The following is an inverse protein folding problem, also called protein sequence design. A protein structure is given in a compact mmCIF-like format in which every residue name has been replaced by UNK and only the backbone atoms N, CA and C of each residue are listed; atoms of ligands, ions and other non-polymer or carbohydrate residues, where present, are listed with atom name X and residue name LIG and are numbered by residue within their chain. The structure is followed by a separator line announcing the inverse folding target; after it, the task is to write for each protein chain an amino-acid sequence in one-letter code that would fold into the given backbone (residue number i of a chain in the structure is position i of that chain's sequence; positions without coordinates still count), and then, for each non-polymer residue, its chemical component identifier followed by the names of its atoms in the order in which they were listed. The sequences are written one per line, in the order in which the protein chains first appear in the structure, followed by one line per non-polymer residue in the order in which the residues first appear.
data_IF_636466935300
#
_entry.id   IF_636466935300
#
_cell.length_a   1.000
_cell.length_b   1.000
_cell.length_c   1.000
_cell.angle_alpha   90.00
_cell.angle_beta   90.00
_cell.angle_gamma   90.00
#
_symmetry.space_group_name_H-M   'P 1'
#
loop_
_entity.id
_entity.type
_entity.pdbx_description
1 polymer ?
#
# COMPACT_ATOMS: atom_id res chain seq x y z
N UNK A 1 -0.26 -16.37 3.41
CA UNK A 1 0.48 -16.44 1.89
C UNK A 1 0.77 -14.86 2.41
N UNK A 2 0.33 -14.04 2.22
CA UNK A 2 1.13 -12.77 2.73
C UNK A 2 2.45 -12.15 2.86
N UNK A 3 2.16 -12.74 4.11
CA UNK A 3 3.71 -13.40 5.26
C UNK A 3 5.13 -14.17 4.52
N UNK A 4 4.14 -15.48 3.94
CA UNK A 4 5.08 -15.94 3.60
C UNK A 4 5.90 -15.70 2.04
N UNK A 5 5.30 -14.71 1.38
CA UNK A 5 6.11 -14.01 0.47
C UNK A 5 6.77 -12.73 0.48
N UNK A 6 6.40 -12.28 1.87
CA UNK A 6 7.13 -11.01 2.10
C UNK A 6 6.51 -9.72 1.19
N UNK A 7 5.14 -9.91 1.45
CA UNK A 7 4.31 -9.07 0.40
C UNK A 7 3.84 -8.06 1.07
N UNK A 8 3.75 -7.10 0.62
CA UNK A 8 2.82 -5.37 1.51
C UNK A 8 1.59 -5.93 1.11
N UNK A 9 1.29 -5.48 2.12
CA UNK A 9 -0.42 -5.98 2.79
C UNK A 9 -1.16 -4.81 1.99
N UNK A 10 -0.60 -3.19 1.99
CA UNK A 10 -1.50 -2.49 1.72
C UNK A 10 -1.43 -2.42 -0.29
N UNK A 11 -0.66 -2.64 -0.90
CA UNK A 11 -0.60 -2.67 -1.98
C UNK A 11 -1.28 -4.13 -2.29
N UNK A 12 -1.05 -5.11 -1.84
CA UNK A 12 -1.90 -6.11 -2.69
C UNK A 12 -2.95 -5.93 -2.31
N UNK A 13 -3.56 -5.09 -1.65
CA UNK A 13 -5.14 -5.11 -1.38
C UNK A 13 -5.76 -4.18 -2.38
N UNK A 14 -4.79 -2.80 -2.08
CA UNK A 14 -4.98 -1.85 -3.65
C UNK A 14 -4.87 -2.28 -5.08
N UNK A 15 -4.01 -3.58 -4.78
CA UNK A 15 -3.68 -4.28 -6.42
C UNK A 15 -5.16 -4.64 -6.86
N UNK A 16 -5.28 -5.79 -5.45
CA UNK A 16 -6.81 -5.97 -5.92
C UNK A 16 -8.06 -5.43 -6.62
N UNK A 17 -8.17 -3.99 -6.30
CA UNK A 17 -8.90 -3.21 -6.11
C UNK A 17 -8.84 -2.84 -7.97
N UNK A 18 -7.45 -2.93 -8.60
CA UNK A 18 -6.97 -2.45 -9.84
C UNK A 18 -6.51 -1.39 -9.91
N UNK A 19 -5.89 -0.50 -8.43
CA UNK A 19 -5.18 0.62 -8.18
C UNK A 19 -3.91 0.73 -8.49
N UNK A 20 -3.15 -0.51 -8.38
CA UNK A 20 -1.81 -0.22 -8.23
C UNK A 20 -1.06 -1.66 -9.18
N UNK A 21 -0.22 -2.04 -10.08
CA UNK A 21 0.54 -2.82 -10.79
C UNK A 21 1.09 -3.84 -10.02
N UNK A 22 1.38 -3.76 -8.76
CA UNK A 22 2.20 -4.11 -7.76
C UNK A 22 2.24 -5.51 -7.58
N UNK A 23 1.22 -6.49 -8.18
CA UNK A 23 0.99 -7.85 -7.71
C UNK A 23 1.83 -8.66 -9.20
N UNK A 24 2.55 -8.15 -9.58
CA UNK A 24 3.43 -9.16 -10.81
C UNK A 24 4.00 -10.56 -9.99
N UNK A 25 4.76 -9.95 -9.09
CA UNK A 25 5.55 -11.37 -8.60
C UNK A 25 4.35 -12.75 -7.53
N UNK A 26 3.57 -12.04 -7.25
CA UNK A 26 2.37 -12.32 -6.39
C UNK A 26 1.74 -13.81 -7.15
N UNK A 27 1.05 -12.89 -8.31
CA UNK A 27 0.07 -13.91 -9.24
C UNK A 27 1.13 -14.83 -10.09
N UNK A 28 2.43 -15.32 -10.29
CA UNK A 28 3.16 -16.00 -10.40
C UNK A 28 3.24 -17.47 -9.20
N UNK A 29 2.50 -17.40 -8.00
CA UNK A 29 2.28 -18.46 -6.93
C UNK A 29 0.99 -19.23 -7.28
N UNK A 30 1.12 -20.14 -6.97
CA UNK A 30 0.27 -21.53 -7.15
C UNK A 30 -1.01 -21.13 -5.99
N UNK A 31 -0.17 -20.40 -4.84
CA UNK A 31 -1.19 -20.08 -3.65
C UNK A 31 -2.31 -18.97 -4.01
N UNK A 32 -1.47 -17.93 -4.50
CA UNK A 32 -2.32 -16.95 -4.96
C UNK A 32 -3.22 -16.94 -6.16
N UNK A 33 -3.19 -17.73 -7.30
CA UNK A 33 -4.13 -18.45 -7.94
C UNK A 33 -4.99 -19.11 -7.51
N UNK A 34 -4.99 -20.35 -6.71
CA UNK A 34 -5.99 -20.72 -5.85
C UNK A 34 -7.01 -19.78 -4.93
N UNK A 35 -6.43 -19.28 -4.36
CA UNK A 35 -7.22 -18.10 -3.77
C UNK A 35 -8.24 -16.75 -4.49
N UNK A 36 -6.96 -16.59 -5.33
CA UNK A 36 -7.74 -15.80 -6.33
C UNK A 36 -9.21 -16.33 -7.25
N UNK A 37 -8.83 -17.27 -7.69
CA UNK A 37 -10.23 -18.65 -8.02
C UNK A 37 -11.24 -18.50 -7.26
N UNK A 38 -11.07 -18.72 -5.81
CA UNK A 38 -12.24 -18.58 -4.52
C UNK A 38 -12.99 -17.09 -4.53
N UNK A 39 -11.52 -16.26 -4.60
CA UNK A 39 -12.32 -14.66 -4.30
C UNK A 39 -13.09 -14.16 -5.71
N UNK A 40 -12.86 -14.98 -6.94
CA UNK A 40 -13.44 -14.52 -7.75
C UNK A 40 -14.96 -14.94 -8.16
N UNK A 41 -14.74 -16.29 -7.54
CA UNK A 41 -15.81 -17.17 -7.33
C UNK A 41 -16.87 -16.82 -6.38
N UNK A 42 -17.04 -16.13 -5.65
CA UNK A 42 -17.32 -15.07 -4.38
C UNK A 42 -18.16 -14.01 -5.04
N UNK A 43 -17.03 -13.11 -6.10
CA UNK A 43 -17.85 -12.52 -6.56
C UNK A 43 -18.71 -12.44 -7.69
N UNK A 44 -18.58 -13.56 -8.17
CA UNK A 44 -19.58 -13.76 -9.66
C UNK A 44 -21.20 -14.18 -8.63
N UNK A 45 -21.64 -14.72 -7.69
CA UNK A 45 -22.55 -14.40 -6.86
C UNK A 45 -22.97 -13.10 -6.31
N UNK A 46 -22.24 -11.57 -6.37
CA UNK A 46 -22.70 -10.60 -6.63
C UNK A 46 -23.21 -9.99 -7.90
N UNK A 47 -23.84 -9.60 -8.12
CA UNK A 47 -24.69 -9.30 -9.51
C UNK A 47 -23.92 -8.02 -9.57
N UNK A 48 -23.42 -7.19 -9.43
CA UNK A 48 -22.56 -5.67 -9.16
C UNK A 48 -21.63 -5.63 -8.62
N UNK A 49 -20.78 -6.18 -9.66
CA UNK A 49 -19.24 -6.13 -9.89
C UNK A 49 -18.86 -4.88 -9.99
N UNK A 50 -19.15 -3.76 -10.58
CA UNK A 50 -18.42 -2.33 -10.31
C UNK A 50 -18.83 -1.86 -8.78
N UNK A 51 -20.05 -2.01 -8.14
CA UNK A 51 -20.14 -1.66 -7.05
C UNK A 51 -19.26 -2.07 -5.64
N UNK A 52 -19.12 -3.72 -5.94
CA UNK A 52 -18.32 -4.07 -5.20
C UNK A 52 -16.86 -3.49 -5.48
N UNK A 53 -16.07 -3.41 -6.45
CA UNK A 53 -15.00 -2.76 -7.12
C UNK A 53 -14.67 -1.75 -6.32
N UNK A 54 -15.68 -0.67 -6.52
CA UNK A 54 -16.34 0.58 -5.74
C UNK A 54 -15.80 0.88 -4.29
N UNK A 55 -16.40 -0.21 -3.76
CA UNK A 55 -16.65 -0.63 -2.38
C UNK A 55 -14.72 -0.80 -1.83
N UNK A 56 -14.27 -1.92 -2.78
CA UNK A 56 -12.84 -1.61 -2.17
C UNK A 56 -12.06 -1.02 -2.38
N UNK A 57 -12.19 -0.13 -3.22
CA UNK A 57 -11.65 1.42 -3.88
C UNK A 57 -11.41 2.37 -2.47
N UNK A 58 -12.73 2.35 -1.99
CA UNK A 58 -13.01 3.03 -0.90
C UNK A 58 -12.39 2.60 -0.13
N UNK A 59 -12.58 1.43 0.48
CA UNK A 59 -11.73 0.83 1.70
C UNK A 59 -9.93 0.40 1.93
N UNK A 60 -9.68 0.54 0.47
CA UNK A 60 -8.24 0.16 0.46
C UNK A 60 -7.19 1.47 0.18
N UNK A 61 -6.98 2.10 0.82
CA UNK A 61 -5.29 3.43 0.55
C UNK A 61 -4.80 3.02 -0.19
N UNK A 62 -4.01 3.84 -1.26
CA UNK A 62 -3.10 4.09 -2.16
C UNK A 62 -1.98 4.03 -1.13
N UNK A 63 -2.52 5.45 -0.38
CA UNK A 63 -0.89 5.83 0.72
C UNK A 63 -1.23 5.20 2.07
N UNK A 64 -0.10 5.05 2.87
CA UNK A 64 -0.48 4.96 4.56
C UNK A 64 0.71 5.56 4.82
N UNK A 65 1.00 6.04 5.98
CA UNK A 65 2.20 6.66 6.74
C UNK A 65 3.21 5.56 6.94
N UNK A 66 4.03 5.27 5.91
CA UNK A 66 5.05 4.11 5.74
C UNK A 66 6.00 4.74 6.87
N UNK A 67 6.34 3.59 8.01
CA UNK A 67 7.85 4.39 8.78
C UNK A 67 8.85 4.78 7.83
N UNK A 68 9.26 4.12 6.71
CA UNK A 68 10.84 4.36 5.99
C UNK A 68 10.27 5.98 5.57
N UNK A 69 9.22 6.70 5.09
CA UNK A 69 8.66 7.84 4.77
C UNK A 69 8.61 8.40 5.86
N UNK A 70 8.39 7.84 6.91
CA UNK A 70 7.98 9.21 8.46
C UNK A 70 9.82 9.15 8.94
N UNK A 71 10.66 8.08 9.02
CA UNK A 71 12.04 8.05 9.13
C UNK A 71 12.58 9.49 8.44
N UNK A 72 12.55 9.36 7.38
CA UNK A 72 13.35 10.10 6.27
C UNK A 72 12.59 11.58 6.66
N UNK A 73 11.22 12.24 6.83
CA UNK A 73 10.93 13.15 7.35
C UNK A 73 11.59 13.64 8.50
N UNK A 74 11.48 12.97 9.33
CA UNK A 74 12.27 13.15 10.79
C UNK A 74 13.46 13.10 10.78
N UNK A 75 14.33 12.85 9.88
CA UNK A 75 16.03 12.86 9.42
C UNK A 75 16.42 14.47 8.86
N UNK A 76 15.13 14.38 7.62
CA UNK A 76 15.44 15.82 7.25
C UNK A 76 15.26 17.41 8.36
N UNK A 77 13.95 16.61 8.93
CA UNK A 77 13.74 18.05 10.49
C UNK A 77 15.47 17.78 11.20
N UNK A 78 15.95 16.95 11.47
CA UNK A 78 16.74 16.96 12.57
C UNK A 78 18.06 17.68 11.89
N UNK A 79 18.23 17.14 10.87
CA UNK A 79 19.68 18.00 9.54
C UNK A 79 19.27 19.76 9.30
N UNK A 80 18.77 20.04 9.87
CA UNK A 80 17.96 21.67 9.55
C UNK A 80 17.88 21.49 7.99
N UNK A 81 17.86 20.68 7.10
CA UNK A 81 17.51 21.06 5.50
C UNK A 81 15.81 21.17 5.62
N UNK A 82 15.38 21.50 6.31
CA UNK A 82 13.21 21.84 6.15
C UNK A 82 12.58 20.63 6.57
N UNK A 83 11.51 21.23 6.23
CA UNK A 83 10.21 20.00 6.52
C UNK A 83 9.22 19.44 5.06
N UNK A 84 9.92 19.69 3.80
CA UNK A 84 9.94 19.30 2.72
C UNK A 84 9.03 17.53 2.87
N UNK A 85 10.04 16.67 2.90
CA UNK A 85 9.79 15.55 3.24
C UNK A 85 8.01 15.39 4.10
N UNK A 86 8.42 15.77 5.06
CA UNK A 86 7.08 15.97 6.13
C UNK A 86 5.88 16.57 5.19
N UNK A 87 5.91 17.80 4.70
CA UNK A 87 4.85 18.36 4.06
C UNK A 87 4.21 17.56 3.08
N UNK A 88 5.40 17.32 2.49
CA UNK A 88 4.92 15.91 1.00
C UNK A 88 4.11 14.36 1.48
N UNK A 89 4.70 14.35 2.60
CA UNK A 89 3.90 13.06 3.46
C UNK A 89 2.97 13.76 3.98
N UNK A 90 2.69 14.43 4.74
CA UNK A 90 1.02 14.90 5.08
C UNK A 90 0.33 15.26 4.15
N UNK A 91 0.33 15.51 2.96
CA UNK A 91 -0.49 16.20 1.97
C UNK A 91 -0.77 14.42 0.66
N UNK A 92 -0.01 13.53 0.99
CA UNK A 92 0.31 12.45 0.63
C UNK A 92 -1.10 11.85 1.35
N UNK A 93 -1.04 12.00 2.66
CA UNK A 93 -1.72 10.94 3.47
C UNK A 93 -3.22 11.53 3.86
N UNK A 94 -3.35 12.65 3.57
CA UNK A 94 -4.60 13.63 3.88
C UNK A 94 -5.42 13.39 2.80
N UNK A 95 -5.32 13.24 1.48
CA UNK A 95 -6.19 12.05 0.61
C UNK A 95 -5.35 11.02 -0.07
N UNK A 96 -5.25 9.50 0.89
CA UNK A 96 -4.48 8.89 0.75
C UNK A 96 -5.52 7.65 -0.01
N UNK A 97 -6.69 7.61 -0.69
CA UNK A 97 -7.06 7.20 -2.03
C UNK A 97 -7.37 7.95 -3.22
N UNK A 98 -6.38 9.03 -3.49
CA UNK A 98 -5.97 9.51 -4.95
C UNK A 98 -5.29 8.71 -5.51
N UNK A 99 -5.96 8.56 -6.75
CA UNK A 99 -5.69 7.10 -7.81
C UNK A 99 -4.03 8.38 -8.43
N UNK A 100 -4.02 9.50 -8.49
CA UNK A 100 -2.84 10.09 -9.02
C UNK A 100 -1.01 9.83 -7.92
N UNK A 101 -1.59 8.95 -7.25
CA UNK A 101 -0.65 8.99 -6.01
C UNK A 101 0.09 7.50 -6.40
N UNK A 102 -0.83 6.26 -6.84
CA UNK A 102 -0.39 5.19 -7.31
C UNK A 102 0.89 4.98 -7.96
N UNK A 103 1.56 6.02 -8.11
CA UNK A 103 2.79 5.77 -8.74
C UNK A 103 3.38 6.81 -8.22
N UNK A 104 3.54 7.12 -7.24
CA UNK A 104 4.33 7.83 -6.21
C UNK A 104 5.47 6.94 -5.79
N UNK A 105 6.07 8.07 -4.76
CA UNK A 105 7.10 6.94 -4.09
C UNK A 105 6.48 6.83 -2.49
N UNK A 106 5.22 7.66 -2.30
CA UNK A 106 4.33 6.93 -1.30
C UNK A 106 3.31 5.95 -1.20
N UNK A 107 3.06 5.23 -2.10
CA UNK A 107 2.94 4.22 -2.50
C UNK A 107 3.26 2.96 -2.48
N UNK A 108 4.90 2.94 -2.82
CA UNK A 108 5.77 2.23 -2.67
C UNK A 108 6.11 1.87 -1.33
N UNK A 109 6.78 0.53 -1.34
CA UNK A 109 7.01 -0.57 0.05
C UNK A 109 8.10 -0.13 -0.06
N UNK A 110 8.62 -0.39 1.43
CA UNK A 110 10.17 -0.07 1.85
C UNK A 110 10.71 -0.62 0.92
N UNK A 111 12.20 -0.72 0.36
CA UNK A 111 13.70 -1.53 -0.30
C UNK A 111 13.80 -2.18 1.20
N UNK A 112 14.63 -3.23 1.19
CA UNK A 112 15.28 -4.10 2.06
C UNK A 112 15.82 -3.15 3.34
N UNK A 113 16.82 -2.05 2.45
CA UNK A 113 17.49 -1.91 3.54
C UNK A 113 16.86 -0.28 4.31
N UNK A 114 15.71 -0.11 4.03
CA UNK A 114 14.91 1.00 4.19
C UNK A 114 14.06 0.59 5.44
N UNK A 115 13.73 -0.46 5.81
CA UNK A 115 12.67 -1.11 6.68
C UNK A 115 13.43 -1.11 8.26
N UNK A 116 12.42 -0.42 8.67
CA UNK A 116 12.78 0.58 10.15
C UNK A 116 12.48 -0.59 11.20
N UNK A 117 13.75 -1.60 11.45
CA UNK A 117 13.34 -2.52 12.31
C UNK A 117 13.23 -2.22 14.14
N UNK A 118 13.34 -1.16 14.31
CA UNK A 118 12.98 -0.64 16.13
C UNK A 118 11.71 0.82 15.33
N UNK A 119 10.50 0.98 15.88
CA UNK A 119 9.77 2.12 16.19
C UNK A 119 10.01 2.45 17.83
N UNK A 120 10.37 4.02 18.06
CA UNK A 120 10.39 4.49 19.48
C UNK A 120 9.02 4.92 19.93
N UNK A 121 7.70 4.63 18.98
CA UNK A 121 6.16 4.78 19.50
C UNK A 121 5.30 4.04 20.67
N UNK A 122 4.93 5.33 21.74
CA UNK A 122 4.50 4.61 22.77
C UNK A 122 5.48 4.06 23.68
N UNK A 123 6.70 4.86 24.03
CA UNK A 123 7.38 4.29 25.59
C UNK A 123 7.08 5.24 26.12
#
# INVERSE_FOLDING_TARGET
MLETHELDFTNSFSGLAGRLESNAPLLATDDWQQWMAQWQAALQDNDDKPAARHRMEQANPIVIPRNHLIEHAIQQAYSEEGFDQFDALLQAVTDPFDPGLARSRFAQAPASDEIVKRTFCGT
#
